data_IF_914378448707
#
_entry.id   IF_914378448707
#
_cell.length_a   1.000
_cell.length_b   1.000
_cell.length_c   1.000
_cell.angle_alpha   90.00
_cell.angle_beta   90.00
_cell.angle_gamma   90.00
#
_symmetry.space_group_name_H-M   'P 1'
#
loop_
_entity.id
_entity.type
_entity.pdbx_description
1 polymer ?
#
# COMPACT_ATOMS: atom_id res chain seq x y z
N UNK A 1 -0.26 9.13 -7.60
CA UNK A 1 0.65 9.65 -6.44
C UNK A 1 0.28 8.50 -5.58
N UNK A 2 0.48 7.19 -5.46
CA UNK A 2 -0.19 6.53 -4.18
C UNK A 2 0.84 6.50 -3.06
N UNK A 3 0.33 6.12 -2.16
CA UNK A 3 0.82 6.08 -0.82
C UNK A 3 0.45 4.73 -0.23
N UNK A 4 1.44 4.02 0.75
CA UNK A 4 0.76 2.55 1.40
C UNK A 4 1.52 2.95 3.01
N UNK A 5 0.70 1.98 3.84
CA UNK A 5 1.16 2.17 5.16
C UNK A 5 1.44 0.56 5.28
N UNK A 6 2.00 0.40 5.69
CA UNK A 6 1.88 -1.34 6.30
C UNK A 6 2.13 -1.27 7.97
N UNK A 7 1.17 -1.60 9.14
CA UNK A 7 1.19 -1.95 10.11
C UNK A 7 1.09 -3.24 10.72
N UNK A 8 2.54 -3.85 10.92
CA UNK A 8 2.73 -5.49 11.27
C UNK A 8 3.15 -5.94 12.92
N UNK A 9 2.23 -6.80 13.26
CA UNK A 9 2.88 -7.44 14.74
C UNK A 9 3.97 -8.17 14.50
N UNK A 10 5.29 -8.04 15.45
CA UNK A 10 6.66 -7.81 15.87
C UNK A 10 6.49 -9.43 15.40
N UNK A 11 5.77 -10.57 15.90
CA UNK A 11 5.57 -11.99 15.63
C UNK A 11 5.77 -12.43 14.40
N UNK A 12 5.25 -11.29 13.47
CA UNK A 12 5.18 -11.91 11.88
C UNK A 12 6.23 -12.35 11.05
N UNK A 13 6.56 -13.14 10.54
CA UNK A 13 7.25 -13.87 9.70
C UNK A 13 6.82 -13.07 8.56
N UNK A 14 7.31 -11.92 7.93
CA UNK A 14 7.22 -11.76 6.64
C UNK A 14 8.27 -10.70 5.82
N UNK A 15 8.21 -11.21 4.52
CA UNK A 15 9.45 -9.78 3.60
C UNK A 15 8.71 -9.04 3.88
N UNK A 16 8.28 -7.52 4.44
CA UNK A 16 7.93 -6.59 4.27
C UNK A 16 8.43 -5.74 2.70
N UNK A 17 9.72 -5.95 2.20
CA UNK A 17 10.40 -4.93 1.50
C UNK A 17 9.86 -5.50 0.14
N UNK A 18 9.47 -6.90 -0.36
CA UNK A 18 9.46 -7.93 -0.89
C UNK A 18 7.31 -7.44 -1.09
N UNK A 19 6.86 -7.28 -0.17
CA UNK A 19 5.49 -6.67 -0.06
C UNK A 19 5.60 -5.36 -0.89
N UNK A 20 6.12 -4.58 -0.27
CA UNK A 20 6.02 -2.82 -0.61
C UNK A 20 6.43 -3.13 -2.29
N UNK A 21 7.45 -3.74 -2.92
CA UNK A 21 7.53 -3.75 -4.27
C UNK A 21 6.76 -4.63 -5.31
N UNK A 22 5.78 -5.84 -4.68
CA UNK A 22 4.98 -5.98 -5.10
C UNK A 22 3.84 -5.34 -5.45
N UNK A 23 3.28 -4.50 -4.13
CA UNK A 23 2.11 -3.26 -3.80
C UNK A 23 2.12 -2.07 -5.13
N UNK A 24 3.60 -2.13 -5.30
CA UNK A 24 3.24 -1.09 -6.14
C UNK A 24 3.86 -1.82 -7.64
N UNK A 25 4.14 -2.75 -8.26
CA UNK A 25 3.95 -3.50 -8.69
C UNK A 25 2.38 -3.61 -9.17
N UNK A 26 1.80 -4.09 -8.34
CA UNK A 26 -0.01 -4.44 -8.40
C UNK A 26 -0.23 -3.32 -9.21
N UNK A 27 0.15 -1.81 -8.36
CA UNK A 27 -0.39 -0.10 -8.39
C UNK A 27 -0.12 -0.39 -9.79
N UNK A 28 0.74 -0.72 -10.59
CA UNK A 28 1.37 0.00 -11.71
C UNK A 28 0.79 -1.35 -12.98
N UNK A 29 0.29 -2.00 -12.68
CA UNK A 29 -0.17 -3.23 -13.38
C UNK A 29 -1.51 -2.68 -14.00
N UNK A 30 -2.48 -1.90 -12.63
CA UNK A 30 -3.80 -1.93 -12.49
C UNK A 30 -3.71 -0.38 -13.06
N UNK A 31 -3.17 0.72 -12.98
CA UNK A 31 -2.91 2.01 -13.50
C UNK A 31 -1.40 2.43 -13.95
N UNK A 32 -1.15 2.25 -15.01
CA UNK A 32 0.25 2.59 -15.28
C UNK A 32 0.51 4.10 -15.25
N UNK A 33 -0.67 5.09 -14.83
CA UNK A 33 -1.14 6.23 -14.53
C UNK A 33 -0.45 7.14 -12.94
N UNK A 34 -0.76 5.83 -12.28
CA UNK A 34 -0.23 5.91 -10.39
C UNK A 34 1.14 6.85 -10.33
N UNK A 35 1.94 6.28 -11.17
CA UNK A 35 3.18 6.94 -10.75
C UNK A 35 4.51 6.41 -9.82
N UNK A 36 4.83 6.51 -8.59
CA UNK A 36 5.99 6.14 -7.96
C UNK A 36 4.56 5.96 -6.37
N UNK A 37 4.92 4.36 -5.74
CA UNK A 37 4.36 4.73 -4.36
C UNK A 37 5.32 4.87 -3.93
N UNK A 38 4.73 5.72 -2.20
CA UNK A 38 5.97 5.98 -0.88
C UNK A 38 5.39 5.25 0.20
N UNK A 39 5.80 3.15 -0.28
CA UNK A 39 5.37 2.78 0.83
C UNK A 39 5.88 2.85 1.84
N UNK A 40 6.00 2.70 3.39
CA UNK A 40 6.29 2.52 4.77
C UNK A 40 5.78 1.44 5.49
N UNK A 41 6.23 1.00 6.36
CA UNK A 41 6.49 0.23 7.29
C UNK A 41 6.32 0.28 8.68
N UNK A 42 5.59 0.20 9.73
CA UNK A 42 5.90 0.14 11.34
C UNK A 42 5.39 -1.11 11.70
N UNK A 43 6.75 -1.48 12.42
CA UNK A 43 6.27 -2.81 13.32
C UNK A 43 6.06 -2.55 14.91
N UNK A 44 5.21 -3.11 15.30
CA UNK A 44 4.48 -3.24 16.38
C UNK A 44 4.88 -3.96 17.37
N UNK A 45 5.23 -3.90 18.58
CA UNK A 45 5.71 -4.75 19.73
C UNK A 45 4.96 -4.97 20.66
N UNK A 46 4.17 -3.81 20.57
CA UNK A 46 3.04 -4.72 21.54
C UNK A 46 1.47 -4.40 21.17
N UNK A 47 0.72 -5.94 20.73
CA UNK A 47 -0.44 -6.11 20.29
C UNK A 47 -0.98 -7.35 20.84
N UNK A 48 -2.05 -7.26 20.55
CA UNK A 48 -3.24 -8.81 21.37
C UNK A 48 -3.36 -9.81 20.70
N UNK A 49 -3.30 -9.72 19.33
CA UNK A 49 -3.56 -10.74 18.25
C UNK A 49 -2.70 -10.49 16.88
N UNK A 50 -1.96 -11.03 16.17
CA UNK A 50 -1.07 -11.38 14.99
C UNK A 50 -1.88 -10.85 14.25
N UNK A 51 -1.46 -9.58 13.62
CA UNK A 51 -1.65 -9.00 12.49
C UNK A 51 -1.11 -7.86 12.02
N UNK A 52 -1.48 -7.69 10.27
CA UNK A 52 -0.82 -7.13 9.48
C UNK A 52 -2.28 -6.04 9.08
N UNK A 53 -2.08 -4.76 8.81
CA UNK A 53 -2.89 -3.91 8.52
C UNK A 53 -2.00 -3.18 7.11
N UNK A 54 -2.92 -3.40 6.20
CA UNK A 54 -2.12 -2.58 4.95
C UNK A 54 -3.02 -1.42 4.62
N UNK A 55 -2.36 -0.10 4.69
CA UNK A 55 -3.70 1.41 3.89
C UNK A 55 -3.39 1.29 3.00
N UNK A 56 -3.91 1.57 1.79
CA UNK A 56 -3.43 2.24 0.35
C UNK A 56 -4.01 3.75 0.35
N UNK A 57 -3.29 4.34 -0.16
CA UNK A 57 -4.06 5.57 -0.24
C UNK A 57 -3.58 6.80 -1.66
N UNK A 58 -4.97 6.79 -2.72
CA UNK A 58 -4.58 7.40 -3.97
C UNK A 58 -5.34 8.38 -4.52
N UNK A 59 -5.53 9.02 -5.21
CA UNK A 59 -5.82 10.22 -5.84
C UNK A 59 -7.65 9.83 -6.26
N UNK A 60 -8.20 10.76 -6.12
CA UNK A 60 -9.40 10.04 -6.69
C UNK A 60 -9.68 10.54 -8.68
N UNK A 61 -9.68 9.45 -9.21
CA UNK A 61 -9.91 9.92 -10.19
C UNK A 61 -11.19 9.35 -10.96
N UNK A 62 -11.74 9.34 -12.23
CA UNK A 62 -12.74 8.60 -12.95
C UNK A 62 -12.33 7.57 -13.38
N UNK A 63 -11.45 7.34 -13.49
CA UNK A 63 -10.88 5.64 -14.24
C UNK A 63 -10.61 5.29 -13.03
N UNK A 64 -10.49 5.40 -11.74
CA UNK A 64 -10.47 4.39 -10.43
C UNK A 64 -11.07 4.15 -9.60
N UNK A 65 -12.28 3.58 -10.80
CA UNK A 65 -13.44 2.34 -10.48
C UNK A 65 -13.62 1.81 -9.21
N UNK A 66 -15.04 0.95 -8.77
CA UNK A 66 -15.32 -0.41 -8.05
C UNK A 66 -14.30 -1.22 -8.93
N UNK A 67 -13.99 -1.87 -9.96
CA UNK A 67 -13.63 -2.70 -10.14
C UNK A 67 -12.00 -2.38 -10.16
N UNK A 68 -11.21 -1.71 -10.12
CA UNK A 68 -10.03 -1.38 -9.71
C UNK A 68 -9.56 -1.65 -8.73
N UNK A 69 -10.37 -0.71 -7.55
CA UNK A 69 -10.40 -0.79 -6.09
C UNK A 69 -10.52 -2.10 -5.86
N UNK A 70 -11.83 -3.28 -6.10
CA UNK A 70 -11.90 -4.56 -5.69
C UNK A 70 -10.50 -4.97 -6.34
N UNK A 71 -10.09 -5.34 -7.37
CA UNK A 71 -8.85 -5.88 -8.23
C UNK A 71 -7.71 -5.53 -7.31
N UNK A 72 -7.39 -4.10 -7.04
CA UNK A 72 -6.41 -3.37 -5.97
C UNK A 72 -6.40 -4.15 -4.70
N UNK A 73 -7.36 -4.01 -4.23
CA UNK A 73 -7.70 -4.39 -2.72
C UNK A 73 -6.91 -6.27 -2.33
N UNK A 74 -8.06 -7.04 -3.84
CA UNK A 74 -7.59 -8.24 -3.91
C UNK A 74 -6.66 -8.95 -3.91
N UNK A 75 -5.86 -8.87 -4.78
CA UNK A 75 -4.45 -8.50 -5.65
C UNK A 75 -3.55 -7.99 -3.97
N UNK A 76 -3.58 -7.52 -3.32
CA UNK A 76 -2.54 -7.50 -2.24
C UNK A 76 -3.00 -7.82 -1.01
N UNK A 77 -4.27 -8.24 -0.86
CA UNK A 77 -4.70 -9.38 0.05
C UNK A 77 -3.53 -10.37 -0.07
N UNK A 78 -4.30 -10.88 -1.31
CA UNK A 78 -3.57 -12.58 -1.97
C UNK A 78 -1.85 -12.56 -2.13
N UNK A 79 -1.71 -11.37 -2.60
CA UNK A 79 0.37 -11.38 -2.29
C UNK A 79 0.66 -11.24 -0.93
N UNK A 80 0.09 -10.48 0.10
CA UNK A 80 -0.11 -9.99 2.03
C UNK A 80 0.51 -11.74 2.12
N UNK A 81 -1.18 -12.45 1.80
CA UNK A 81 -1.09 -14.05 2.75
C UNK A 81 0.63 -14.42 1.77
N UNK A 82 0.47 -14.45 0.48
CA UNK A 82 1.66 -15.26 -0.07
C UNK A 82 3.16 -15.30 0.48
N UNK A 83 3.56 -14.33 0.96
CA UNK A 83 4.16 -13.90 1.64
C UNK A 83 4.62 -14.44 3.29
N UNK A 84 3.61 -14.34 4.00
CA UNK A 84 3.40 -14.73 5.45
C UNK A 84 4.06 -15.82 6.00
N UNK A 85 4.75 -16.24 6.83
CA UNK A 85 4.99 -17.98 7.10
C UNK A 85 4.01 -18.79 8.27
N UNK A 86 3.37 -17.65 9.02
CA UNK A 86 2.89 -17.71 10.22
C UNK A 86 1.43 -17.09 10.07
N UNK A 87 0.34 -17.88 10.76
CA UNK A 87 -1.10 -17.42 10.65
C UNK A 87 -1.34 -15.99 11.64
N UNK A 88 -2.11 -15.14 10.67
CA UNK A 88 -2.36 -14.09 11.25
C UNK A 88 -3.44 -13.28 10.56
N UNK A 89 -4.34 -12.12 11.31
CA UNK A 89 -5.26 -11.59 10.81
C UNK A 89 -4.63 -10.24 9.66
N UNK A 90 -5.61 -10.40 8.14
CA UNK A 90 -4.99 -9.72 7.28
C UNK A 90 -5.85 -8.32 7.03
N UNK A 91 -5.63 -7.52 7.26
CA UNK A 91 -6.29 -6.05 6.19
C UNK A 91 -6.12 -5.39 5.34
N UNK A 92 -6.57 -5.20 4.21
CA UNK A 92 -6.45 -4.18 2.96
C UNK A 92 -7.25 -3.47 3.16
N UNK A 93 -7.04 -2.09 3.62
CA UNK A 93 -7.85 -0.68 3.14
C UNK A 93 -7.11 0.23 2.16
N UNK A 94 -8.27 0.75 1.23
CA UNK A 94 -8.48 1.71 -0.07
C UNK A 94 -9.27 2.69 0.55
N UNK A 95 -8.50 4.00 0.66
CA UNK A 95 -8.85 5.75 0.84
C UNK A 95 -8.38 6.27 -0.33
N UNK A 96 -9.03 7.39 -0.62
CA UNK A 96 -9.05 8.20 -1.30
C UNK A 96 -8.34 9.49 -0.88
N UNK A 97 -7.76 10.25 -1.50
CA UNK A 97 -7.54 11.13 -0.85
C UNK A 97 -8.25 12.33 -0.96
N UNK A 98 -9.07 13.55 -0.08
CA UNK A 98 -10.06 13.75 -0.71
C UNK A 98 -9.38 15.54 -1.20
N UNK A 99 -10.31 16.49 -2.45
CA UNK A 99 -9.59 17.69 -2.80
C UNK A 99 -9.69 19.01 -1.46
N UNK A 100 -8.46 19.41 -1.60
CA UNK A 100 -7.34 19.87 -2.93
C UNK A 100 -6.59 19.07 -2.41
N UNK A 101 -5.71 18.43 -2.95
CA UNK A 101 -4.66 17.60 -2.83
C UNK A 101 -3.24 17.86 -3.48
N UNK A 102 -2.48 18.35 -2.83
CA UNK A 102 -1.13 19.26 -3.37
C UNK A 102 -0.21 18.32 -3.24
N UNK A 103 0.80 17.64 -4.45
CA UNK A 103 1.26 16.37 -5.06
C UNK A 103 2.75 17.34 -5.85
N UNK A 104 3.88 16.75 -5.16
CA UNK A 104 4.69 17.16 -6.32
C UNK A 104 6.05 16.13 -5.94
N UNK A 105 7.02 16.52 -7.19
CA UNK A 105 8.40 16.05 -6.96
C UNK A 105 9.75 17.51 -6.68
N UNK A 106 10.06 17.32 -5.67
CA UNK A 106 10.99 18.54 -5.28
C UNK A 106 12.41 18.65 -5.62
N UNK A 107 13.40 18.43 -6.88
CA UNK A 107 14.81 18.20 -6.93
C UNK A 107 15.16 19.81 -6.90
N UNK A 108 16.31 19.80 -5.58
CA UNK A 108 17.18 21.33 -4.57
C UNK A 108 17.72 21.44 -6.13
N UNK A 109 18.05 20.67 -7.27
CA UNK A 109 18.86 21.12 -8.46
C UNK A 109 18.31 21.74 -9.34
N UNK A 110 16.64 21.59 -9.22
CA UNK A 110 16.04 22.22 -10.54
C UNK A 110 15.74 23.91 -10.05
N UNK A 111 16.37 24.44 -8.67
CA UNK A 111 16.24 25.78 -8.31
C UNK A 111 16.78 26.66 -9.04
N UNK A 112 16.03 27.46 -10.09
CA UNK A 112 16.37 28.38 -10.72
C UNK A 112 16.50 29.56 -9.78
#
# INVERSE_FOLDING_TARGET
>A
MPHTDIKYTSDLEIDIKALMLAIESIILDLDPTAGVCKSRAMKIDEYHHSHINTELRMYATKERDIELINQLTTRVDQKTKSLMRSAAHVTVKLDFTPLPYLTGFFDPSDSN
#
